data_IF_481382499474
#
_entry.id   IF_481382499474
#
_cell.length_a   1.000
_cell.length_b   1.000
_cell.length_c   1.000
_cell.angle_alpha   90.00
_cell.angle_beta   90.00
_cell.angle_gamma   90.00
#
_symmetry.space_group_name_H-M   'P 1'
#
loop_
_entity.id
_entity.type
_entity.pdbx_description
1 polymer ?
#
# COMPACT_ATOMS: atom_id res chain seq x y z
N UNK A 1 -4.50 -5.95 12.48
CA UNK A 1 -5.00 -5.97 11.71
C UNK A 1 -4.13 -4.51 10.39
N UNK A 2 -4.20 -5.04 9.24
CA UNK A 2 -3.65 -4.53 8.27
C UNK A 2 -4.54 -3.00 7.78
N UNK A 3 -4.10 -2.32 6.94
CA UNK A 3 -5.32 -1.31 6.25
C UNK A 3 -3.84 -0.72 5.04
N UNK A 4 -5.24 -0.97 3.76
CA UNK A 4 -4.19 -0.34 2.64
C UNK A 4 -4.40 1.18 2.05
N UNK A 5 -3.22 1.76 1.53
CA UNK A 5 -3.17 3.22 1.18
C UNK A 5 -2.70 2.91 0.22
N UNK A 6 -3.49 4.37 -1.09
CA UNK A 6 -2.93 4.60 -2.06
C UNK A 6 -2.30 5.61 -2.08
N UNK A 7 -0.71 5.46 -2.66
CA UNK A 7 0.42 6.56 -3.03
C UNK A 7 0.28 6.53 -4.87
N UNK A 8 0.67 7.91 -5.25
CA UNK A 8 0.94 7.92 -6.65
C UNK A 8 2.41 7.26 -6.58
N UNK A 9 2.07 6.59 -7.97
CA UNK A 9 3.06 5.59 -8.64
C UNK A 9 4.38 6.22 -8.77
N UNK A 10 5.48 5.85 -8.51
CA UNK A 10 6.43 6.69 -8.79
C UNK A 10 7.32 6.37 -10.31
N UNK A 11 6.55 5.29 -10.99
CA UNK A 11 6.69 5.04 -12.00
C UNK A 11 5.82 5.09 -12.96
N UNK A 12 5.34 5.68 -14.28
CA UNK A 12 4.05 5.85 -15.22
C UNK A 12 2.90 6.29 -14.67
N UNK A 13 2.07 6.48 -15.05
CA UNK A 13 0.55 6.65 -14.76
C UNK A 13 0.10 5.51 -13.52
N UNK A 14 -0.75 6.22 -12.38
CA UNK A 14 -1.59 5.02 -11.64
C UNK A 14 -0.99 5.60 -10.01
N UNK A 15 -1.77 4.06 -9.44
CA UNK A 15 -1.75 4.35 -7.83
C UNK A 15 -0.86 2.74 -7.38
N UNK A 16 0.14 3.08 -6.82
CA UNK A 16 0.81 1.98 -5.86
C UNK A 16 -0.06 1.74 -4.63
N UNK A 17 -0.64 0.62 -4.08
CA UNK A 17 -0.89 0.45 -3.26
C UNK A 17 0.11 0.08 -2.39
N UNK A 18 -0.05 0.16 -0.99
CA UNK A 18 1.42 0.19 0.01
C UNK A 18 0.06 -0.86 1.58
N UNK A 19 0.43 -1.59 1.97
CA UNK A 19 0.04 -1.83 3.40
C UNK A 19 0.66 -1.37 4.62
N UNK A 20 -0.10 -0.59 5.30
CA UNK A 20 0.82 -0.65 6.54
C UNK A 20 -0.56 -1.28 8.44
N UNK A 21 0.60 -1.06 9.30
CA UNK A 21 -0.32 -1.43 10.47
C UNK A 21 -1.61 -0.80 10.60
N UNK A 22 -2.74 -0.80 10.90
CA UNK A 22 -3.41 0.11 11.12
C UNK A 22 -3.30 0.27 13.23
N UNK A 23 -2.56 -0.19 13.96
CA UNK A 23 -1.32 0.65 15.24
C UNK A 23 -0.72 1.78 14.96
N UNK A 24 0.02 1.64 13.13
CA UNK A 24 1.12 2.55 12.71
C UNK A 24 0.89 3.52 11.56
N UNK A 25 -0.25 4.44 11.83
CA UNK A 25 -0.39 5.35 10.79
C UNK A 25 0.61 5.89 9.76
N UNK A 26 2.17 5.98 10.50
CA UNK A 26 3.08 6.40 9.94
C UNK A 26 4.15 5.90 9.05
N UNK A 27 4.00 4.57 9.09
CA UNK A 27 4.78 3.95 8.23
C UNK A 27 4.24 2.81 7.57
N UNK A 28 4.37 2.46 5.83
CA UNK A 28 3.94 1.31 5.30
C UNK A 28 5.06 -0.46 6.07
N UNK A 29 4.58 -0.88 5.68
CA UNK A 29 5.07 -2.05 5.71
C UNK A 29 6.55 -2.29 5.07
N UNK A 30 6.76 -1.48 3.89
CA UNK A 30 7.95 -0.88 3.72
C UNK A 30 8.71 -0.16 3.68
N UNK A 31 8.68 0.13 5.03
CA UNK A 31 9.19 0.83 5.69
C UNK A 31 9.33 3.00 5.05
N UNK A 32 8.44 3.06 4.11
CA UNK A 32 7.95 4.73 3.60
C UNK A 32 6.62 4.82 4.39
N UNK A 33 7.41 6.37 5.10
CA UNK A 33 6.61 7.18 5.88
C UNK A 33 6.03 8.12 4.90
N UNK A 34 4.50 7.36 5.49
CA UNK A 34 3.21 7.98 4.74
C UNK A 34 3.12 9.52 5.05
N UNK A 35 4.01 10.23 4.51
CA UNK A 35 3.55 11.76 3.89
C UNK A 35 1.90 12.00 3.54
N UNK A 36 1.10 12.20 4.73
CA UNK A 36 -0.31 12.33 5.30
C UNK A 36 -1.35 12.61 4.04
N UNK A 37 -0.95 11.19 3.08
CA UNK A 37 -1.68 11.44 1.75
C UNK A 37 -2.62 12.30 1.33
N UNK A 38 -1.79 13.38 0.37
CA UNK A 38 -2.98 14.24 -0.09
C UNK A 38 -4.20 13.18 -0.86
N UNK A 39 -5.15 13.51 -0.42
CA UNK A 39 -6.57 12.85 -0.67
C UNK A 39 -6.06 12.34 -2.10
N UNK A 40 -6.33 10.96 -2.47
CA UNK A 40 -6.10 10.25 -3.57
C UNK A 40 -7.06 11.09 -4.74
N UNK A 41 -6.78 11.76 -6.17
CA UNK A 41 -7.37 12.07 -6.20
C UNK A 41 -8.30 11.27 -7.36
N UNK A 42 -9.34 11.13 -7.51
CA UNK A 42 -10.05 10.37 -8.80
C UNK A 42 -9.69 10.35 -9.59
N UNK A 43 -8.88 9.49 -10.25
CA UNK A 43 -8.39 9.35 -11.49
C UNK A 43 -9.76 8.84 -12.33
N UNK A 44 -10.03 10.22 -13.37
CA UNK A 44 -11.09 9.77 -13.95
C UNK A 44 -10.16 9.28 -15.19
N UNK A 45 -10.92 8.41 -15.59
CA UNK A 45 -10.62 7.51 -16.92
C UNK A 45 -9.18 6.71 -17.65
N UNK A 46 -9.59 5.73 -18.00
CA UNK A 46 -8.78 4.46 -18.28
C UNK A 46 -7.62 3.72 -17.06
N UNK A 47 -8.30 2.77 -16.52
CA UNK A 47 -8.28 2.00 -15.63
C UNK A 47 -6.25 1.55 -15.26
N UNK A 48 -6.61 3.09 -14.53
CA UNK A 48 -4.79 2.57 -14.16
C UNK A 48 -4.37 1.77 -13.73
N UNK A 49 -3.41 0.83 -13.81
CA UNK A 49 -2.34 -0.06 -13.61
C UNK A 49 -2.73 -0.26 -11.97
N UNK A 50 -3.87 -1.04 -11.60
CA UNK A 50 -3.36 -1.08 -9.85
C UNK A 50 -2.26 -1.79 -9.27
N UNK A 51 -0.95 -1.41 -9.04
CA UNK A 51 -0.25 -2.12 -8.35
C UNK A 51 0.38 -1.74 -7.30
N UNK A 52 0.12 -3.16 -6.66
CA UNK A 52 0.59 -3.48 -5.16
C UNK A 52 2.20 -3.78 -4.84
N UNK A 53 2.71 -2.87 -3.61
CA UNK A 53 3.88 -2.88 -3.26
C UNK A 53 4.33 -4.41 -3.16
N UNK A 54 5.07 -4.88 -3.33
CA UNK A 54 5.54 -5.98 -3.68
C UNK A 54 6.30 -6.55 -2.15
N UNK A 55 7.33 -5.90 -1.46
CA UNK A 55 7.74 -5.96 -0.04
C UNK A 55 6.66 -5.99 0.84
N UNK A 56 5.28 -4.76 0.69
CA UNK A 56 4.16 -4.96 1.71
C UNK A 56 3.65 -6.32 1.91
N UNK A 57 3.25 -6.74 0.57
CA UNK A 57 2.30 -7.93 0.29
C UNK A 57 3.07 -8.94 0.70
N UNK A 58 4.47 -9.17 0.82
CA UNK A 58 5.66 -10.24 0.99
C UNK A 58 5.23 -10.60 2.87
N UNK A 59 4.85 -8.75 3.31
CA UNK A 59 5.03 -8.96 4.43
C UNK A 59 3.84 -9.29 4.75
N UNK A 60 2.77 -9.46 4.62
CA UNK A 60 1.25 -9.99 4.89
C UNK A 60 1.27 -11.45 4.64
N UNK A 61 2.06 -11.72 3.29
CA UNK A 61 1.61 -13.29 3.34
C UNK A 61 2.43 -14.18 4.37
N UNK A 62 3.38 -13.68 4.62
CA UNK A 62 4.64 -14.29 5.81
C UNK A 62 3.74 -14.28 6.71
N UNK A 63 3.23 -13.22 7.53
CA UNK A 63 2.03 -13.11 8.66
C UNK A 63 0.79 -14.02 8.80
N UNK A 64 0.28 -14.28 7.36
CA UNK A 64 -0.86 -15.07 7.39
C UNK A 64 -0.52 -16.40 7.17
N UNK A 65 0.73 -17.29 6.83
CA UNK A 65 0.98 -18.17 6.83
C UNK A 65 1.02 -18.35 8.63
N UNK A 66 2.06 -17.40 9.08
CA UNK A 66 2.38 -17.50 10.59
C UNK A 66 1.07 -17.87 11.42
N UNK A 67 0.04 -17.20 11.31
CA UNK A 67 -1.20 -17.11 12.27
C UNK A 67 -2.29 -18.56 11.55
N UNK A 68 -1.69 -19.20 10.99
CA UNK A 68 -2.44 -20.50 10.35
C UNK A 68 -1.73 -21.43 10.68
N UNK A 69 -1.18 -21.61 11.70
CA UNK A 69 -0.20 -22.31 12.87
C UNK A 69 -0.28 -22.69 14.11
#
# INVERSE_FOLDING_TARGET
MYEMIADPATTGAGVMWHVRAKGDARTTLCGQEVARTVGARPVLDDTPAERYCSPCMAVVHARMRSDAR
#
